data_IF_081253860960
#
_entry.id   IF_081253860960
#
_cell.length_a   1.000
_cell.length_b   1.000
_cell.length_c   1.000
_cell.angle_alpha   90.00
_cell.angle_beta   90.00
_cell.angle_gamma   90.00
#
_symmetry.space_group_name_H-M   'P 1'
#
loop_
_entity.id
_entity.type
_entity.pdbx_description
1 polymer ?
#
# COMPACT_ATOMS: atom_id res chain seq x y z
N UNK A 1 -26.05 8.03 -20.12
CA UNK A 1 -24.59 7.56 -20.35
C UNK A 1 -23.75 8.22 -19.32
N UNK A 2 -23.55 6.76 -17.57
CA UNK A 2 -22.42 7.67 -16.74
C UNK A 2 -21.37 8.17 -17.10
N UNK A 3 -20.89 9.17 -17.33
CA UNK A 3 -19.33 9.71 -17.27
C UNK A 3 -18.50 8.60 -16.39
N UNK A 4 -18.16 7.56 -16.64
CA UNK A 4 -17.33 7.14 -15.70
C UNK A 4 -16.09 8.07 -15.61
N UNK A 5 -16.20 8.39 -14.10
CA UNK A 5 -15.14 9.39 -13.55
C UNK A 5 -13.86 8.97 -13.59
N UNK A 6 -13.02 9.51 -14.48
CA UNK A 6 -11.94 8.82 -14.06
C UNK A 6 -11.31 8.79 -13.08
N UNK A 7 -10.51 8.18 -12.61
CA UNK A 7 -9.77 8.55 -11.33
C UNK A 7 -9.26 9.14 -11.57
N UNK A 8 -8.49 10.33 -10.65
CA UNK A 8 -7.34 11.34 -10.69
C UNK A 8 -6.15 10.75 -9.95
N UNK A 9 -5.00 10.60 -10.60
CA UNK A 9 -3.48 10.91 -9.47
C UNK A 9 -4.05 11.16 -8.44
N UNK A 10 -4.17 11.94 -7.66
CA UNK A 10 -4.13 12.46 -6.33
C UNK A 10 -5.30 11.01 -5.75
N UNK A 11 -6.39 11.26 -5.97
CA UNK A 11 -7.41 10.07 -5.82
C UNK A 11 -6.63 8.69 -5.55
N UNK A 12 -5.84 8.13 -6.44
CA UNK A 12 -5.14 6.85 -6.68
C UNK A 12 -4.23 6.85 -5.34
N UNK A 13 -3.61 8.03 -5.41
CA UNK A 13 -2.68 8.08 -4.05
C UNK A 13 -2.64 7.95 -3.29
N UNK A 14 -4.15 8.45 -2.56
CA UNK A 14 -5.05 8.80 -1.52
C UNK A 14 -5.52 7.11 -1.51
N UNK A 15 -6.52 6.84 -2.20
CA UNK A 15 -6.76 5.28 -2.32
C UNK A 15 -5.56 4.39 -1.31
N UNK A 16 -4.09 4.22 -2.13
CA UNK A 16 -3.21 3.68 -1.96
C UNK A 16 -2.68 4.05 -0.64
N UNK A 17 -2.61 5.12 0.31
CA UNK A 17 -2.52 5.51 1.44
C UNK A 17 -3.39 4.67 2.41
N UNK A 18 -5.08 4.54 1.93
CA UNK A 18 -5.94 4.37 2.87
C UNK A 18 -5.70 2.77 2.98
N UNK A 19 -5.59 2.08 1.66
CA UNK A 19 -5.53 0.78 1.48
C UNK A 19 -4.51 0.28 2.81
N UNK A 20 -2.97 1.10 2.34
CA UNK A 20 -1.64 0.68 2.90
C UNK A 20 -2.56 0.91 4.55
N UNK A 21 -3.03 1.85 5.36
CA UNK A 21 -3.49 1.84 7.02
C UNK A 21 -4.08 0.64 6.97
N UNK A 22 -5.14 0.49 6.33
CA UNK A 22 -6.17 -0.81 6.79
C UNK A 22 -5.12 -1.74 6.70
N UNK A 23 -4.81 -2.68 5.27
CA UNK A 23 -3.86 -3.63 5.29
C UNK A 23 -3.11 -3.77 6.55
N UNK A 24 -2.05 -2.34 7.39
CA UNK A 24 -1.29 -2.83 8.03
C UNK A 24 -1.34 -3.08 9.33
N UNK A 25 -2.65 -2.45 9.56
CA UNK A 25 -3.69 -2.06 10.81
C UNK A 25 -3.78 -3.50 11.14
N UNK A 26 -4.21 -4.72 10.28
CA UNK A 26 -4.87 -6.07 10.36
C UNK A 26 -3.45 -6.64 11.25
N UNK A 27 -2.42 -6.37 10.09
CA UNK A 27 -0.98 -6.99 11.25
C UNK A 27 -0.61 -6.72 12.60
N UNK A 28 -0.74 -5.22 12.82
CA UNK A 28 -0.56 -4.77 13.94
C UNK A 28 -1.37 -5.15 15.15
N UNK A 29 -2.79 -5.34 14.33
CA UNK A 29 -3.86 -5.72 15.78
C UNK A 29 -3.67 -7.44 15.83
N UNK A 30 -3.59 -7.74 15.51
CA UNK A 30 -2.98 -9.46 14.99
C UNK A 30 -2.16 -9.59 15.79
N UNK A 31 -1.05 -8.91 15.96
CA UNK A 31 0.23 -8.76 16.93
C UNK A 31 0.11 -9.16 17.95
N UNK A 32 0.38 -10.10 19.14
CA UNK A 32 0.23 -10.42 20.66
C UNK A 32 0.79 -9.71 21.59
N UNK A 33 0.99 -9.91 22.51
CA UNK A 33 1.85 -9.80 23.28
C UNK A 33 3.35 -10.08 23.36
N UNK A 34 3.67 -9.35 22.69
CA UNK A 34 5.33 -9.48 22.11
C UNK A 34 6.45 -8.30 22.46
N UNK A 35 7.64 -8.86 23.29
CA UNK A 35 8.57 -8.19 23.58
C UNK A 35 9.37 -6.97 23.06
N UNK A 36 8.67 -6.60 21.73
CA UNK A 36 9.01 -5.71 21.00
C UNK A 36 9.15 -4.19 21.47
N UNK A 37 10.00 -2.97 21.41
CA UNK A 37 9.92 -1.69 22.60
C UNK A 37 8.55 -1.21 21.98
N UNK A 38 8.16 -0.02 22.87
CA UNK A 38 7.07 0.58 23.16
C UNK A 38 6.57 0.95 21.92
N UNK A 39 7.50 1.63 21.14
CA UNK A 39 7.18 2.17 19.75
C UNK A 39 6.97 1.57 18.57
N UNK A 40 7.56 -0.10 18.32
CA UNK A 40 7.29 -1.08 17.05
C UNK A 40 6.29 -0.49 16.34
N UNK A 41 5.42 -0.28 16.33
CA UNK A 41 3.65 -0.11 15.95
C UNK A 41 3.83 1.25 14.97
N UNK A 42 5.01 1.63 14.86
CA UNK A 42 4.71 3.36 14.59
C UNK A 42 5.52 3.22 13.39
N UNK A 43 6.26 2.42 13.40
CA UNK A 43 7.38 2.28 12.14
C UNK A 43 6.18 1.71 11.09
N UNK A 44 5.55 0.65 11.06
CA UNK A 44 4.53 -0.17 10.04
C UNK A 44 3.49 1.09 10.00
N UNK A 45 3.09 1.56 10.68
CA UNK A 45 1.77 2.75 10.69
C UNK A 45 2.30 3.60 9.84
N UNK A 46 3.49 4.31 9.85
CA UNK A 46 3.96 5.26 8.79
C UNK A 46 4.49 4.98 7.19
N UNK A 47 5.33 3.81 7.71
CA UNK A 47 6.29 3.07 5.88
C UNK A 47 5.15 2.50 5.48
N UNK A 48 4.35 1.65 5.72
CA UNK A 48 3.56 0.45 4.80
C UNK A 48 2.69 1.76 3.93
N UNK A 49 2.12 2.88 4.37
CA UNK A 49 0.88 3.58 4.26
C UNK A 49 1.84 4.18 3.20
N UNK A 50 3.13 5.03 3.17
CA UNK A 50 3.09 5.26 2.28
C UNK A 50 3.89 5.26 1.20
N UNK A 51 4.32 3.67 1.61
CA UNK A 51 4.84 3.07 0.33
C UNK A 51 3.84 2.57 -0.56
N UNK A 52 2.83 2.03 -0.15
CA UNK A 52 1.78 1.51 -0.68
C UNK A 52 1.02 3.02 -1.42
N UNK A 53 0.89 4.02 -1.13
CA UNK A 53 0.58 5.36 -1.70
C UNK A 53 1.70 5.68 -3.18
N UNK A 54 2.69 5.54 -2.84
CA UNK A 54 3.59 5.52 -3.94
C UNK A 54 3.26 4.70 -5.00
N UNK A 55 2.93 3.31 -4.40
CA UNK A 55 2.77 2.00 -5.65
C UNK A 55 1.26 2.15 -6.27
N UNK A 56 0.85 2.92 -5.69
CA UNK A 56 -0.78 3.26 -6.42
C UNK A 56 -0.73 4.77 -7.51
N UNK A 57 0.39 5.63 -6.65
CA UNK A 57 0.50 6.46 -8.15
C UNK A 57 1.43 6.03 -9.12
N UNK A 58 2.14 4.87 -8.97
CA UNK A 58 3.02 4.65 -10.09
C UNK A 58 2.28 3.74 -10.80
N UNK A 59 1.56 2.38 -10.30
CA UNK A 59 0.26 1.74 -11.22
C UNK A 59 -0.47 2.64 -11.84
N UNK A 60 -1.24 3.88 -11.57
CA UNK A 60 -1.90 4.94 -12.20
C UNK A 60 -1.19 5.09 -13.38
N UNK A 61 -0.11 5.28 -13.17
CA UNK A 61 0.85 5.85 -14.70
C UNK A 61 0.76 4.89 -15.49
N UNK A 62 1.82 3.92 -15.26
CA UNK A 62 1.05 3.04 -16.05
C UNK A 62 0.02 2.57 -16.60
N UNK A 63 -1.11 2.05 -15.88
CA UNK A 63 -2.37 2.03 -16.45
C UNK A 63 -3.18 3.32 -17.16
N UNK A 64 -2.50 4.52 -17.16
CA UNK A 64 -3.06 5.52 -17.93
C UNK A 64 -3.23 5.29 -19.69
N UNK A 65 -3.19 4.64 -20.30
CA UNK A 65 -3.06 4.18 -21.76
C UNK A 65 -4.25 2.96 -21.18
N UNK A 66 -4.79 2.48 -20.53
CA UNK A 66 -5.81 1.76 -20.94
C UNK A 66 -5.55 0.44 -21.41
N UNK A 67 -4.52 0.16 -21.74
CA UNK A 67 -4.30 -1.21 -22.40
C UNK A 67 -4.47 -2.54 -21.32
N UNK A 68 -4.78 -3.83 -21.86
CA UNK A 68 -5.19 -4.64 -20.87
C UNK A 68 -3.60 -4.90 -20.07
N UNK A 69 -2.72 -5.04 -20.26
CA UNK A 69 -1.53 -5.40 -20.19
C UNK A 69 -1.00 -4.15 -19.68
N UNK A 70 -1.19 -3.05 -19.62
CA UNK A 70 -0.73 -1.81 -18.69
C UNK A 70 -1.57 -1.98 -17.26
N UNK A 71 -2.69 -2.22 -17.20
CA UNK A 71 -3.70 -2.36 -16.28
C UNK A 71 -3.41 -3.92 -15.48
N UNK A 72 -2.71 -4.37 -15.92
CA UNK A 72 -2.08 -6.16 -15.64
C UNK A 72 -0.72 -5.74 -14.56
N UNK A 73 0.09 -4.71 -15.43
CA UNK A 73 1.06 -4.40 -14.51
C UNK A 73 1.07 -3.34 -13.52
N UNK A 74 0.43 -2.74 -13.77
CA UNK A 74 -0.49 -1.61 -13.06
C UNK A 74 -1.07 -2.13 -11.97
N UNK A 75 -1.89 -3.19 -11.79
CA UNK A 75 -2.29 -3.80 -10.47
C UNK A 75 -0.77 -4.43 -9.75
N UNK A 76 -0.26 -5.62 -10.59
CA UNK A 76 0.91 -5.95 -10.08
C UNK A 76 2.29 -5.39 -9.62
N UNK A 77 2.60 -3.93 -9.75
CA UNK A 77 2.95 -2.92 -9.35
C UNK A 77 2.91 -2.31 -8.11
N UNK A 78 1.57 -2.35 -8.03
CA UNK A 78 0.62 -1.96 -6.59
C UNK A 78 0.88 -2.52 -5.41
N UNK A 79 0.75 -4.46 -6.58
CA UNK A 79 0.54 -5.50 -5.18
C UNK A 79 1.74 -5.67 -4.63
N UNK A 80 2.56 -5.13 -5.37
CA UNK A 80 4.41 -5.47 -4.94
C UNK A 80 5.12 -4.32 -3.94
N UNK A 81 4.42 -3.05 -4.70
CA UNK A 81 4.28 -2.27 -3.20
C UNK A 81 3.71 -2.24 -1.76
N UNK A 82 2.58 -2.61 -1.66
CA UNK A 82 2.06 -3.40 -0.39
C UNK A 82 2.91 -4.25 0.41
N UNK A 83 3.33 -5.55 -0.56
CA UNK A 83 3.62 -6.53 -0.16
C UNK A 83 5.49 -5.68 0.52
N UNK A 84 6.00 -4.68 -0.08
CA UNK A 84 7.40 -4.11 -0.01
C UNK A 84 7.09 -3.28 1.43
N UNK A 85 6.10 -2.61 1.19
CA UNK A 85 5.67 -1.83 2.66
C UNK A 85 5.40 -2.78 3.75
N UNK A 86 5.10 -3.85 3.48
CA UNK A 86 4.73 -5.30 4.84
C UNK A 86 6.11 -5.20 5.30
N UNK A 87 6.72 -5.72 4.41
CA UNK A 87 8.08 -6.52 4.57
C UNK A 87 9.09 -5.11 5.91
N UNK A 88 9.08 -4.11 4.73
CA UNK A 88 10.10 -3.11 5.21
C UNK A 88 9.10 -2.38 6.60
N UNK A 89 8.02 -1.83 6.60
CA UNK A 89 7.53 -1.48 8.11
C UNK A 89 7.48 -2.69 9.34
N UNK A 90 7.53 -4.11 9.22
CA UNK A 90 7.53 -4.91 10.02
C UNK A 90 9.05 -5.56 10.20
N UNK A 91 9.95 -5.02 9.23
CA UNK A 91 11.24 -5.43 9.57
C UNK A 91 11.96 -5.20 10.80
N UNK A 92 12.19 -6.19 11.45
CA UNK A 92 12.43 -5.96 12.94
C UNK A 92 11.77 -6.71 14.09
N UNK A 93 10.30 -7.11 13.39
CA UNK A 93 9.38 -7.10 14.30
C UNK A 93 8.34 -8.26 13.27
N UNK A 94 7.32 -8.67 13.37
CA UNK A 94 6.72 -9.61 12.20
C UNK A 94 7.32 -10.10 11.34
N UNK A 95 8.45 -9.23 10.82
CA UNK A 95 9.16 -9.61 9.65
C UNK A 95 10.71 -9.83 10.15
N UNK A 96 11.74 -10.72 9.47
CA UNK A 96 12.79 -10.61 9.81
C UNK A 96 14.05 -11.19 8.24
#
# INVERSE_FOLDING_TARGET
>A
MKVTKSLSSKEAIFSGYLIGVVVISLFVMDAGNLEWGAYWRVKPLVVTPLISACGAGLAYLVAWRRKFWALLLGGFIFMMFIWLGIVLGLNGTLWD
#
